data_IF_366429406813
#
_entry.id   IF_366429406813
#
_cell.length_a   1.000
_cell.length_b   1.000
_cell.length_c   1.000
_cell.angle_alpha   90.00
_cell.angle_beta   90.00
_cell.angle_gamma   90.00
#
_symmetry.space_group_name_H-M   'P 1'
#
loop_
_entity.id
_entity.type
_entity.pdbx_description
1 polymer ?
#
# COMPACT_ATOMS: atom_id res chain seq x y z
N UNK A 1 -56.80 -12.42 -55.13
CA UNK A 1 -56.82 -11.70 -54.29
C UNK A 1 -56.23 -12.25 -52.52
N UNK A 2 -54.86 -11.84 -52.27
CA UNK A 2 -54.20 -12.52 -51.22
C UNK A 2 -52.80 -11.44 -50.93
N UNK A 3 -52.44 -10.43 -50.12
CA UNK A 3 -51.87 -9.74 -49.68
C UNK A 3 -50.91 -10.43 -48.44
N UNK A 4 -49.56 -10.64 -48.54
CA UNK A 4 -48.80 -11.25 -47.64
C UNK A 4 -47.69 -10.28 -47.62
N UNK A 5 -47.36 -8.98 -46.78
CA UNK A 5 -46.27 -8.50 -46.62
C UNK A 5 -45.22 -9.41 -45.49
N UNK A 6 -44.24 -8.90 -45.45
CA UNK A 6 -42.88 -8.84 -44.30
C UNK A 6 -41.90 -8.96 -44.40
N UNK A 7 -40.96 -8.06 -44.73
CA UNK A 7 -39.89 -7.78 -43.96
C UNK A 7 -38.93 -7.84 -43.75
N UNK A 8 -37.80 -6.85 -44.72
CA UNK A 8 -36.93 -6.45 -44.61
C UNK A 8 -35.73 -6.40 -43.06
N UNK A 9 -35.35 -7.30 -42.38
CA UNK A 9 -34.77 -6.74 -41.19
C UNK A 9 -32.46 -7.02 -41.61
N UNK A 10 -32.16 -5.66 -41.38
CA UNK A 10 -30.87 -5.83 -42.03
C UNK A 10 -30.44 -5.37 -40.38
N UNK A 11 -29.49 -5.80 -40.42
CA UNK A 11 -28.38 -6.53 -38.99
C UNK A 11 -27.42 -5.00 -38.81
N UNK A 12 -27.50 -4.14 -38.30
CA UNK A 12 -26.32 -3.29 -38.41
C UNK A 12 -24.73 -3.92 -37.60
N UNK A 13 -23.78 -3.73 -38.62
CA UNK A 13 -22.39 -4.17 -37.41
C UNK A 13 -22.10 -2.62 -36.66
N UNK A 14 -22.31 -3.41 -35.60
CA UNK A 14 -22.04 -2.21 -34.54
C UNK A 14 -20.13 -2.21 -34.69
N UNK A 15 -19.15 -1.80 -35.16
CA UNK A 15 -17.73 -1.52 -35.43
C UNK A 15 -17.61 -1.67 -33.65
N UNK A 16 -16.62 -2.12 -32.58
CA UNK A 16 -16.74 -1.85 -31.46
C UNK A 16 -15.66 -1.13 -31.90
N UNK A 17 -15.25 0.17 -30.63
CA UNK A 17 -13.86 1.20 -30.97
C UNK A 17 -13.06 0.47 -29.76
N UNK A 18 -11.65 0.52 -30.67
CA UNK A 18 -10.98 0.11 -29.50
C UNK A 18 -11.09 0.71 -28.12
N UNK A 19 -10.61 -0.27 -27.36
CA UNK A 19 -10.65 -0.14 -26.07
C UNK A 19 -9.43 1.39 -25.38
N UNK A 20 -9.72 2.25 -24.75
CA UNK A 20 -8.23 3.02 -24.60
C UNK A 20 -7.38 1.91 -23.71
N UNK A 21 -6.35 2.13 -23.86
CA UNK A 21 -5.26 1.06 -23.09
C UNK A 21 -5.26 1.76 -21.77
N UNK A 22 -5.25 0.44 -20.93
CA UNK A 22 -4.83 0.97 -19.67
C UNK A 22 -3.81 2.04 -19.56
N UNK A 23 -3.33 3.10 -19.07
CA UNK A 23 -2.04 3.78 -19.14
C UNK A 23 -2.24 3.45 -16.94
N UNK A 24 -1.23 2.85 -16.51
CA UNK A 24 -0.03 2.84 -15.58
C UNK A 24 0.18 3.81 -15.76
N UNK A 25 0.15 5.19 -14.83
CA UNK A 25 0.82 6.25 -14.44
C UNK A 25 1.97 5.21 -13.13
N UNK A 26 3.03 5.06 -14.01
CA UNK A 26 4.08 4.78 -12.74
C UNK A 26 4.40 5.89 -12.08
N UNK A 27 3.92 5.57 -10.55
CA UNK A 27 4.08 6.93 -9.52
C UNK A 27 5.83 6.45 -9.34
N UNK A 28 6.83 6.54 -9.70
CA UNK A 28 8.04 6.13 -9.18
C UNK A 28 8.25 6.12 -7.70
N UNK A 29 7.56 6.70 -6.74
CA UNK A 29 8.04 6.79 -5.53
C UNK A 29 7.00 6.17 -4.49
N UNK A 30 5.62 5.46 -5.48
CA UNK A 30 4.89 4.61 -4.97
C UNK A 30 5.14 3.12 -5.43
N UNK A 31 5.27 2.35 -4.60
CA UNK A 31 5.49 0.97 -5.20
C UNK A 31 3.76 0.50 -5.39
N UNK A 32 3.19 0.62 -6.37
CA UNK A 32 2.06 0.34 -6.50
C UNK A 32 2.31 -0.97 -7.46
N UNK A 33 2.11 -2.50 -7.13
CA UNK A 33 1.93 -3.54 -7.18
C UNK A 33 1.29 -3.50 -7.83
N UNK A 34 0.99 -3.31 -9.45
CA UNK A 34 0.35 -4.16 -10.29
C UNK A 34 0.39 -5.68 -10.87
N UNK A 35 -0.97 -6.22 -10.42
CA UNK A 35 -0.61 -7.44 -11.06
C UNK A 35 -1.87 -7.30 -12.28
N UNK A 36 -1.06 -8.17 -13.05
CA UNK A 36 -1.49 -8.28 -14.70
C UNK A 36 -2.90 -8.30 -14.59
N UNK A 37 -3.80 -7.83 -15.63
CA UNK A 37 -5.20 -7.84 -16.18
C UNK A 37 -5.00 -9.49 -16.28
N UNK A 38 -6.29 -9.78 -15.41
CA UNK A 38 -6.61 -11.28 -16.37
C UNK A 38 -8.38 -11.00 -16.21
N UNK A 39 -9.22 -10.93 -17.33
CA UNK A 39 -10.48 -10.60 -17.16
C UNK A 39 -11.09 -11.35 -16.13
N UNK A 40 -12.27 -10.68 -15.85
CA UNK A 40 -13.40 -11.25 -14.78
C UNK A 40 -13.64 -12.34 -15.26
N UNK A 41 -13.23 -13.86 -14.39
CA UNK A 41 -14.22 -14.89 -14.49
C UNK A 41 -14.48 -14.69 -13.21
N UNK A 42 -15.56 -15.06 -12.70
CA UNK A 42 -16.33 -15.07 -11.45
C UNK A 42 -15.78 -16.27 -10.58
N UNK A 43 -14.70 -16.73 -10.56
CA UNK A 43 -13.81 -17.71 -9.50
C UNK A 43 -12.27 -17.62 -8.96
N UNK A 44 -11.83 -16.12 -9.28
CA UNK A 44 -10.47 -15.78 -9.07
C UNK A 44 -10.90 -15.50 -7.59
N UNK A 45 -10.43 -16.22 -6.43
CA UNK A 45 -10.23 -15.32 -5.05
C UNK A 45 -9.10 -14.30 -5.07
N UNK A 46 -9.64 -13.50 -4.79
CA UNK A 46 -8.30 -12.21 -4.90
C UNK A 46 -6.76 -12.71 -4.34
N UNK A 47 -6.20 -12.70 -4.97
CA UNK A 47 -4.93 -12.75 -4.38
C UNK A 47 -4.63 -11.38 -3.00
N UNK A 48 -4.39 -11.40 -1.97
CA UNK A 48 -4.53 -10.59 -1.14
C UNK A 48 -3.16 -9.71 -1.71
N UNK A 49 -3.31 -8.59 -2.18
CA UNK A 49 -2.19 -7.83 -2.70
C UNK A 49 -2.08 -6.64 -1.83
N UNK A 50 -0.91 -5.52 -1.55
CA UNK A 50 -0.77 -4.34 -0.52
C UNK A 50 -0.92 -3.56 -2.18
N UNK A 51 -2.54 -2.98 -2.09
CA UNK A 51 -2.43 -1.43 -3.15
C UNK A 51 -3.28 -0.24 -2.43
N UNK A 52 -2.78 0.76 -3.13
CA UNK A 52 -2.77 2.11 -2.76
C UNK A 52 -4.68 2.68 -3.21
N UNK A 53 -5.18 3.01 -2.71
CA UNK A 53 -6.78 3.87 -3.29
C UNK A 53 -6.64 5.28 -3.14
N UNK A 54 -6.42 6.02 -3.58
CA UNK A 54 -6.53 7.47 -3.96
C UNK A 54 -8.14 7.93 -3.08
N UNK A 55 -7.70 9.37 -2.53
CA UNK A 55 -9.09 10.04 -2.11
C UNK A 55 -8.49 11.75 -2.50
N UNK A 56 -10.26 12.08 -2.20
CA UNK A 56 -9.87 13.72 -2.44
C UNK A 56 -9.41 13.85 -0.98
N UNK A 57 -9.50 13.65 0.00
CA UNK A 57 -9.31 14.31 1.65
C UNK A 57 -8.44 13.03 2.40
N UNK A 58 -7.77 13.31 3.39
CA UNK A 58 -6.62 12.90 4.40
C UNK A 58 -7.01 11.66 4.42
N UNK A 59 -7.00 10.55 4.89
CA UNK A 59 -7.26 9.23 5.70
C UNK A 59 -6.87 8.91 6.81
N UNK A 60 -7.66 9.23 7.98
CA UNK A 60 -6.73 8.83 9.49
C UNK A 60 -7.51 7.56 9.51
N UNK A 61 -6.90 6.18 9.77
CA UNK A 61 -7.41 4.87 9.87
C UNK A 61 -6.70 4.11 11.27
N UNK A 62 -5.90 4.42 11.84
CA UNK A 62 -4.78 3.85 12.78
C UNK A 62 -5.14 4.96 14.36
N UNK A 63 -5.20 4.13 15.65
CA UNK A 63 -4.67 4.95 16.51
C UNK A 63 -3.94 4.84 16.51
N UNK A 64 -2.89 5.85 16.77
CA UNK A 64 -2.06 6.83 17.68
C UNK A 64 -1.29 6.70 18.84
N UNK A 65 -2.55 6.40 19.90
CA UNK A 65 -2.24 5.97 21.23
C UNK A 65 -1.89 4.59 21.33
N UNK A 66 -1.98 3.41 20.29
CA UNK A 66 -1.47 2.19 20.46
C UNK A 66 0.01 1.88 19.59
N UNK A 67 0.66 2.91 19.28
CA UNK A 67 2.05 3.00 18.98
C UNK A 67 2.85 2.64 19.50
N UNK A 68 3.84 1.74 19.23
CA UNK A 68 4.96 1.15 20.18
C UNK A 68 6.35 1.30 18.87
N UNK A 69 7.15 1.53 19.49
CA UNK A 69 8.24 1.96 18.64
C UNK A 69 9.53 1.06 19.25
N UNK A 70 10.59 1.07 18.78
CA UNK A 70 11.89 0.84 19.25
C UNK A 70 13.25 0.56 18.21
N UNK A 71 14.31 1.00 18.25
CA UNK A 71 15.66 0.70 16.95
C UNK A 71 15.49 -1.04 16.57
N UNK A 72 15.55 -0.50 15.39
CA UNK A 72 15.84 -2.13 14.82
C UNK A 72 16.91 -2.49 15.40
N UNK A 73 16.96 -4.24 15.25
CA UNK A 73 17.86 -5.15 15.95
C UNK A 73 19.31 -4.79 14.53
N UNK A 74 20.41 -5.02 14.92
CA UNK A 74 21.73 -4.76 14.11
C UNK A 74 21.88 -5.55 12.84
N UNK A 75 20.80 -6.42 12.87
CA UNK A 75 20.96 -7.38 11.66
C UNK A 75 20.00 -6.34 10.26
N UNK A 76 19.18 -5.12 10.88
CA UNK A 76 18.51 -4.61 10.09
C UNK A 76 19.56 -3.50 9.53
N UNK A 77 20.08 -3.20 7.70
CA UNK A 77 20.98 -1.69 7.40
C UNK A 77 19.90 -0.60 7.79
N UNK A 78 21.01 0.01 8.30
CA UNK A 78 20.51 1.49 8.90
C UNK A 78 20.73 2.66 7.76
N UNK A 79 19.78 3.18 7.24
CA UNK A 79 19.89 4.16 6.13
C UNK A 79 20.16 5.82 7.09
N UNK A 80 20.65 6.39 5.97
CA UNK A 80 21.18 7.96 6.45
C UNK A 80 19.51 8.44 6.89
N UNK A 81 19.65 9.10 7.98
CA UNK A 81 18.47 10.00 8.75
C UNK A 81 18.04 11.56 7.60
N UNK A 82 18.84 12.05 6.80
CA UNK A 82 18.23 12.50 5.53
C UNK A 82 17.45 11.87 4.49
N UNK A 83 17.94 11.11 3.92
CA UNK A 83 17.20 9.45 3.13
C UNK A 83 16.04 9.54 3.74
N UNK A 84 16.21 8.93 5.00
CA UNK A 84 14.89 8.75 5.92
C UNK A 84 13.68 9.71 5.62
N UNK A 85 14.71 11.20 6.17
CA UNK A 85 13.63 12.45 5.93
C UNK A 85 12.70 12.33 4.74
N UNK A 86 13.50 12.25 3.51
CA UNK A 86 13.00 12.61 2.26
C UNK A 86 11.68 11.67 2.37
N UNK A 87 11.51 10.16 2.64
CA UNK A 87 10.12 9.46 2.79
C UNK A 87 8.88 10.26 2.70
N UNK A 88 9.14 11.77 3.64
CA UNK A 88 7.83 12.72 4.08
C UNK A 88 7.94 13.31 2.53
N UNK A 89 9.00 13.82 2.09
CA UNK A 89 8.52 14.26 0.94
C UNK A 89 8.06 13.26 -0.96
N UNK A 90 8.47 12.11 -0.46
CA UNK A 90 8.51 11.23 -1.75
C UNK A 90 6.70 10.86 -1.56
N UNK A 91 6.56 10.69 -0.03
CA UNK A 91 4.97 10.52 -0.05
C UNK A 91 3.95 11.80 0.08
N UNK A 92 4.04 12.66 0.80
CA UNK A 92 3.17 13.74 0.87
C UNK A 92 2.58 14.52 0.04
N UNK A 93 2.46 14.37 -1.17
CA UNK A 93 1.65 14.67 -1.68
C UNK A 93 0.58 13.72 -1.91
N UNK A 94 0.23 12.93 -1.27
CA UNK A 94 -0.73 11.54 -1.68
C UNK A 94 -1.74 11.45 -0.81
N UNK A 95 -3.15 11.73 -1.09
CA UNK A 95 -3.66 11.76 -0.11
C UNK A 95 -4.70 10.32 -0.75
N UNK A 96 -5.01 8.95 0.66
CA UNK A 96 -5.65 7.67 0.00
C UNK A 96 -5.70 6.80 0.89
N UNK A 97 -5.73 5.49 0.85
CA UNK A 97 -5.37 4.77 1.68
C UNK A 97 -4.70 3.32 1.33
N UNK A 98 -4.16 3.00 1.79
CA UNK A 98 -3.16 1.63 1.49
C UNK A 98 -4.14 -0.04 2.13
N UNK A 99 -4.87 -1.02 0.86
CA UNK A 99 -4.92 -2.26 1.65
C UNK A 99 -3.68 -2.86 1.98
N UNK A 100 -3.38 -2.90 2.99
CA UNK A 100 -2.49 -3.76 3.64
C UNK A 100 -3.19 -5.86 3.76
N UNK A 101 -2.48 -6.73 2.66
CA UNK A 101 -3.10 -8.20 3.39
C UNK A 101 -2.65 -8.61 4.54
N UNK A 102 -3.67 -9.75 5.02
CA UNK A 102 -3.28 -10.07 6.21
C UNK A 102 -2.21 -11.70 5.71
N UNK A 103 -0.94 -11.43 6.37
CA UNK A 103 -0.14 -12.39 5.75
C UNK A 103 0.22 -13.77 7.16
N UNK A 104 -0.41 -14.66 6.13
CA UNK A 104 -0.76 -15.71 7.40
C UNK A 104 -0.04 -16.28 7.95
N UNK A 105 1.56 -15.88 8.08
CA UNK A 105 2.46 -16.41 8.51
C UNK A 105 2.87 -15.64 9.57
N UNK A 106 2.52 -14.63 9.48
CA UNK A 106 3.38 -13.30 10.26
C UNK A 106 3.69 -13.69 11.64
N UNK A 107 4.32 -13.86 11.89
CA UNK A 107 5.15 -13.83 13.54
C UNK A 107 4.54 -12.85 14.37
N UNK A 108 4.17 -12.93 15.50
CA UNK A 108 3.86 -11.74 16.26
C UNK A 108 4.97 -11.20 16.56
N UNK A 109 5.98 -11.19 16.05
CA UNK A 109 6.97 -10.44 16.28
C UNK A 109 7.77 -9.55 14.98
N UNK A 110 8.18 -9.00 15.23
CA UNK A 110 9.12 -7.85 13.88
C UNK A 110 9.63 -8.52 13.21
N UNK A 111 9.59 -10.26 12.42
CA UNK A 111 10.42 -10.67 11.53
C UNK A 111 10.15 -10.20 10.06
N UNK A 112 10.76 -10.63 9.49
CA UNK A 112 11.11 -10.56 7.69
C UNK A 112 9.84 -10.08 7.54
N UNK A 113 9.58 -10.06 6.17
CA UNK A 113 8.24 -9.88 5.15
C UNK A 113 7.69 -8.66 5.18
N UNK A 114 8.62 -7.20 5.20
CA UNK A 114 7.87 -5.57 5.31
C UNK A 114 7.72 -6.10 3.87
N UNK A 115 6.63 -5.29 3.55
CA UNK A 115 6.62 -4.79 1.95
C UNK A 115 6.58 -3.28 1.92
N UNK A 116 7.58 -2.87 1.03
CA UNK A 116 7.76 -1.45 0.80
C UNK A 116 6.63 -0.93 0.41
N UNK A 117 6.32 0.42 1.15
CA UNK A 117 4.94 1.14 0.22
C UNK A 117 5.22 2.46 -0.08
N UNK A 118 6.09 2.76 0.55
CA UNK A 118 7.39 4.35 0.87
C UNK A 118 8.69 4.34 0.09
N UNK A 119 9.01 4.78 -1.01
CA UNK A 119 10.76 4.46 -0.96
C UNK A 119 11.22 5.66 -0.66
N UNK A 120 12.53 5.84 -1.01
CA UNK A 120 13.43 6.97 -1.51
C UNK A 120 15.10 6.38 -1.29
N UNK A 121 15.93 7.19 -2.17
CA UNK A 121 17.13 6.78 -2.68
C UNK A 121 17.62 5.85 -2.13
N UNK A 122 17.75 5.97 -0.80
CA UNK A 122 18.62 4.92 0.31
C UNK A 122 17.46 4.38 1.37
N UNK A 123 16.44 5.27 1.57
CA UNK A 123 15.25 4.54 2.82
C UNK A 123 14.46 3.99 2.30
N UNK A 124 13.61 3.20 2.96
CA UNK A 124 12.06 2.36 2.63
C UNK A 124 11.26 2.64 3.84
N UNK A 125 10.24 2.77 3.53
CA UNK A 125 9.24 2.46 4.91
C UNK A 125 8.62 0.92 4.43
N UNK A 126 8.44 0.21 5.01
CA UNK A 126 7.77 -1.62 5.03
C UNK A 126 6.93 -1.36 6.11
N UNK A 127 6.01 -2.00 5.46
CA UNK A 127 4.38 -2.54 6.47
C UNK A 127 4.52 -3.90 6.17
N UNK A 128 3.75 -4.80 7.08
CA UNK A 128 2.94 -6.00 7.52
C UNK A 128 1.99 -5.87 8.17
N UNK A 129 0.58 -6.87 7.93
CA UNK A 129 -0.06 -6.93 8.80
C UNK A 129 -0.56 -8.17 8.85
N UNK A 130 -1.06 -8.64 10.41
CA UNK A 130 -1.33 -10.16 10.57
C UNK A 130 -2.28 -10.42 10.72
N UNK A 131 -3.25 -9.78 10.62
CA UNK A 131 -4.89 -9.38 10.52
C UNK A 131 -4.86 -8.59 9.44
N UNK A 132 -5.66 -8.05 8.13
CA UNK A 132 -5.51 -7.05 7.25
C UNK A 132 -5.66 -6.34 7.75
N UNK A 133 -5.55 -4.98 7.07
CA UNK A 133 -5.41 -3.64 7.81
C UNK A 133 -5.99 -2.76 6.40
N UNK A 134 -6.56 -1.45 6.91
CA UNK A 134 -6.45 -0.67 5.90
C UNK A 134 -5.27 0.72 6.78
N UNK A 135 -4.13 1.20 5.85
CA UNK A 135 -3.50 2.34 6.71
C UNK A 135 -3.32 3.65 5.53
N UNK A 136 -4.03 4.68 6.36
CA UNK A 136 -4.34 5.44 5.74
C UNK A 136 -3.25 6.85 5.48
N UNK A 137 -3.04 7.65 4.49
CA UNK A 137 -2.07 8.98 4.32
C UNK A 137 -1.56 9.40 5.62
N UNK A 138 -2.50 10.28 6.04
CA UNK A 138 -2.28 11.01 7.80
C UNK A 138 -1.30 9.94 8.85
N UNK A 139 -1.52 8.89 8.39
CA UNK A 139 -1.20 7.71 9.56
C UNK A 139 0.32 6.90 8.99
N UNK A 140 0.63 7.34 7.61
CA UNK A 140 1.93 7.14 6.95
C UNK A 140 2.74 8.43 7.31
N UNK A 141 2.63 9.34 7.13
CA UNK A 141 2.97 10.59 7.31
C UNK A 141 3.17 10.75 8.92
N UNK A 142 2.43 10.32 9.76
CA UNK A 142 2.34 9.94 11.06
C UNK A 142 3.61 9.35 11.57
N UNK A 143 3.42 7.87 11.25
CA UNK A 143 4.36 6.98 11.59
C UNK A 143 5.82 7.75 11.81
N UNK A 144 5.98 7.83 10.22
CA UNK A 144 7.53 8.58 9.98
C UNK A 144 8.07 9.53 10.00
N UNK A 145 6.90 10.97 10.46
CA UNK A 145 7.46 12.18 11.21
C UNK A 145 7.88 11.03 12.84
N UNK A 146 6.72 10.28 13.70
CA UNK A 146 7.49 10.29 15.04
C UNK A 146 8.55 9.02 14.86
N UNK A 147 8.70 8.77 14.05
CA UNK A 147 9.69 7.62 13.50
C UNK A 147 11.46 8.79 13.94
N UNK A 148 11.22 9.46 12.47
CA UNK A 148 12.20 10.44 12.85
C UNK A 148 12.65 11.53 14.05
N UNK A 149 11.32 11.76 14.50
CA UNK A 149 11.84 12.53 15.77
C UNK A 149 12.05 11.52 17.01
N UNK A 150 11.86 10.71 17.03
CA UNK A 150 12.00 9.44 18.63
C UNK A 150 13.53 8.67 17.61
N UNK A 151 13.83 8.28 16.80
CA UNK A 151 15.27 7.49 16.49
C UNK A 151 16.01 8.05 15.70
N UNK A 152 16.17 9.63 15.43
CA UNK A 152 17.12 9.90 15.00
C UNK A 152 18.41 10.15 15.01
N UNK A 153 18.96 9.04 15.77
CA UNK A 153 20.29 9.27 16.80
C UNK A 153 21.60 9.09 16.06
N UNK A 154 22.80 10.41 15.72
CA UNK A 154 23.62 10.57 15.35
C UNK A 154 22.78 10.76 13.80
N UNK A 155 23.38 9.71 12.30
CA UNK A 155 23.02 10.30 11.14
C UNK A 155 22.82 8.92 10.88
N UNK A 156 22.40 7.64 11.12
CA UNK A 156 21.88 6.37 10.87
C UNK A 156 21.29 5.95 11.41
N UNK A 157 19.52 5.51 11.10
CA UNK A 157 18.80 5.23 11.53
C UNK A 157 18.06 3.95 11.07
N UNK A 158 17.74 2.68 12.06
CA UNK A 158 16.43 2.19 11.30
C UNK A 158 15.94 1.86 12.63
N UNK A 159 14.31 1.75 12.84
CA UNK A 159 13.58 1.46 13.78
C UNK A 159 12.32 0.67 13.06
N UNK A 160 11.81 -0.03 14.22
CA UNK A 160 10.32 -0.92 14.18
C UNK A 160 9.32 -0.57 14.88
N UNK A 161 8.17 -0.81 14.77
CA UNK A 161 7.41 -0.76 15.41
C UNK A 161 5.88 -1.05 15.27
N UNK A 162 4.84 -1.10 16.14
CA UNK A 162 3.34 -1.85 15.51
C UNK A 162 2.91 -0.29 15.82
N UNK A 163 1.13 -0.46 15.42
CA UNK A 163 0.02 0.56 16.00
C UNK A 163 -0.86 -0.27 15.10
N UNK A 164 -2.10 0.42 15.50
CA UNK A 164 -3.23 -1.02 16.00
C UNK A 164 -4.14 0.17 14.46
N UNK A 165 -4.96 -0.86 13.41
CA UNK A 165 -5.61 0.42 12.65
C UNK A 165 -6.72 -0.57 12.35
N UNK A 166 -7.59 0.09 11.29
CA UNK A 166 -9.17 -0.72 10.72
C UNK A 166 -8.50 -1.58 10.18
N UNK A 167 -9.01 -2.89 10.78
CA UNK A 167 -9.23 -4.12 9.86
C UNK A 167 -10.08 -4.40 8.85
N UNK A 168 -9.98 -4.68 7.87
CA UNK A 168 -10.31 -5.27 6.56
C UNK A 168 -11.60 -5.50 6.92
N UNK A 169 -11.91 -5.93 7.61
CA UNK A 169 -13.04 -7.14 7.92
C UNK A 169 -14.67 -6.08 8.70
N UNK A 170 -13.96 -4.70 8.80
CA UNK A 170 -14.46 -3.94 9.85
C UNK A 170 -14.75 -4.68 10.89
N UNK A 171 -13.64 -5.39 11.63
CA UNK A 171 -14.10 -6.24 12.84
C UNK A 171 -13.42 -4.96 13.86
N UNK A 172 -12.30 -5.29 14.83
CA UNK A 172 -11.78 -4.85 15.69
C UNK A 172 -10.73 -4.63 15.20
N UNK A 173 -9.56 -3.58 15.58
CA UNK A 173 -8.73 -3.08 15.32
C UNK A 173 -7.80 -4.06 15.13
N UNK A 174 -6.74 -4.14 13.65
CA UNK A 174 -5.77 -5.22 13.80
C UNK A 174 -4.91 -4.40 13.99
N UNK A 175 -3.48 -5.03 14.32
CA UNK A 175 -1.80 -4.31 14.26
C UNK A 175 -1.30 -4.21 12.88
N UNK A 176 -1.27 -3.53 12.87
CA UNK A 176 -0.05 -3.29 11.70
C UNK A 176 1.66 -2.92 12.14
N UNK A 177 2.58 -3.70 11.62
CA UNK A 177 3.62 -3.51 12.00
C UNK A 177 4.68 -2.75 10.64
N UNK A 178 4.81 -1.94 11.13
CA UNK A 178 6.01 -1.07 9.90
C UNK A 178 7.75 -0.92 10.39
N UNK A 179 8.32 -0.98 9.82
CA UNK A 179 9.83 -0.86 9.97
C UNK A 179 10.61 0.59 8.77
N UNK A 180 10.96 1.80 9.36
CA UNK A 180 12.09 2.32 8.19
C UNK A 180 13.65 1.29 8.11
N UNK A 181 14.26 1.66 7.08
CA UNK A 181 15.38 0.74 7.24
C UNK A 181 15.67 1.57 5.83
N UNK A 182 17.32 1.15 5.63
CA UNK A 182 17.81 1.40 4.11
C UNK A 182 17.17 0.38 3.10
N UNK A 183 16.95 1.07 1.77
CA UNK A 183 16.42 0.58 0.96
C UNK A 183 17.12 -0.48 0.09
N UNK A 184 18.22 -0.73 0.34
CA UNK A 184 19.57 -1.35 -0.94
C UNK A 184 18.99 -3.07 -0.11
N UNK A 185 18.35 -3.03 0.55
CA UNK A 185 18.28 -4.88 1.68
C UNK A 185 17.07 -4.36 2.20
N UNK A 186 15.92 -4.55 1.23
CA UNK A 186 14.24 -5.18 1.78
C UNK A 186 14.41 -6.72 1.48
N UNK A 187 14.83 -7.40 2.37
CA UNK A 187 14.71 -9.18 2.32
C UNK A 187 13.44 -9.44 2.12
#
# INVERSE_FOLDING_TARGET
>A
MRVLVLTAALMGLVVAAPAPAPSATLFDDIVVVSTSTACATASATPIASTFWVPSDTSRKTCDKKTYKAKFAPSDVKRGDFRDCASLLSAFGPHNGTFTIPALANAAEDYDKGFIPIVKSDSCSLGIRAKNGVMLGDDDVDWIVQKTLQDYSSGFLMAARGSVDCDALDGGKKAKLYWQVYDSEKGD
#
